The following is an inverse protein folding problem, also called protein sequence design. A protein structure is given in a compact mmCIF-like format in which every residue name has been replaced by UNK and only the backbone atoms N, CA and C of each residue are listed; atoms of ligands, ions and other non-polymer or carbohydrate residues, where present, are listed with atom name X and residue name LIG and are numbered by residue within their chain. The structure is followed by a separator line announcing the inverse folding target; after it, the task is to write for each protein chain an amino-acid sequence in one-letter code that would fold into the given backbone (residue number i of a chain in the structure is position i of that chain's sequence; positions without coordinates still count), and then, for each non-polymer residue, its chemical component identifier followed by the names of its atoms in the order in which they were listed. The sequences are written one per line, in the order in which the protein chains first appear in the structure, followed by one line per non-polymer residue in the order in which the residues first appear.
data_IF_342973515250
#
_entry.id   IF_342973515250
#
_cell.length_a   1.000
_cell.length_b   1.000
_cell.length_c   1.000
_cell.angle_alpha   90.00
_cell.angle_beta   90.00
_cell.angle_gamma   90.00
#
_symmetry.space_group_name_H-M   'P 1'
#
loop_
_entity.id
_entity.type
_entity.pdbx_description
1 polymer ?
#
# COMPACT_ATOMS: atom_id res chain seq x y z
N UNK A 1 25.83 57.34 38.10
CA UNK A 1 24.91 57.32 39.13
C UNK A 1 24.22 56.37 39.75
N UNK A 2 24.30 55.96 40.92
CA UNK A 2 23.75 54.83 42.00
C UNK A 2 22.82 53.31 41.22
N UNK A 3 23.69 52.37 41.17
CA UNK A 3 23.42 51.71 42.93
C UNK A 3 22.35 50.93 43.17
N UNK A 4 22.56 49.69 42.81
CA UNK A 4 22.03 48.60 43.76
C UNK A 4 20.45 48.10 44.50
N UNK A 5 20.40 46.85 44.62
CA UNK A 5 20.81 46.04 45.75
C UNK A 5 20.00 44.92 45.88
N UNK A 6 20.43 43.60 45.65
CA UNK A 6 21.16 42.83 46.80
C UNK A 6 20.24 41.86 47.40
N UNK A 7 20.31 40.97 47.23
CA UNK A 7 20.29 39.34 48.56
C UNK A 7 18.71 39.13 48.42
N UNK A 8 18.38 37.47 47.84
CA UNK A 8 19.22 36.86 49.37
C UNK A 8 18.50 36.29 49.67
N UNK A 9 18.27 34.69 49.39
CA UNK A 9 18.20 33.61 51.12
C UNK A 9 16.84 32.95 50.55
N UNK A 10 17.28 31.46 50.19
CA UNK A 10 17.16 30.16 50.72
C UNK A 10 16.51 29.88 51.97
N UNK A 11 15.77 28.78 51.72
CA UNK A 11 15.73 27.22 52.35
C UNK A 11 14.87 26.85 51.75
N UNK A 12 14.87 25.89 51.27
CA UNK A 12 15.01 24.12 51.92
C UNK A 12 13.68 23.34 51.95
N UNK A 13 13.57 22.15 51.79
CA UNK A 13 13.21 21.01 51.71
C UNK A 13 11.80 20.68 51.72
N UNK A 14 11.79 19.57 50.89
CA UNK A 14 10.95 17.84 51.45
C UNK A 14 10.09 17.55 50.62
N UNK A 15 10.44 16.61 49.84
CA UNK A 15 9.73 15.53 49.56
C UNK A 15 8.45 14.84 49.52
N UNK A 16 7.69 14.77 48.31
CA UNK A 16 7.32 13.98 48.03
C UNK A 16 6.48 13.54 46.67
N UNK A 17 7.08 12.09 46.81
CA UNK A 17 7.08 11.18 45.83
C UNK A 17 5.24 10.96 45.43
N UNK A 18 5.21 10.92 44.22
CA UNK A 18 4.31 10.70 43.80
C UNK A 18 3.99 10.14 42.14
N UNK A 19 4.63 9.13 41.91
CA UNK A 19 4.54 9.21 39.62
C UNK A 19 3.25 8.71 39.55
N UNK A 20 2.84 9.78 38.95
CA UNK A 20 2.26 9.92 37.58
C UNK A 20 2.42 9.82 36.41
N UNK A 21 2.57 8.30 35.66
CA UNK A 21 2.72 8.18 34.92
C UNK A 21 2.08 8.80 33.62
N UNK A 22 2.26 9.23 32.83
CA UNK A 22 1.40 10.29 31.86
C UNK A 22 1.52 9.12 30.39
N UNK A 23 0.58 7.79 30.93
CA UNK A 23 0.59 7.48 29.35
C UNK A 23 -0.04 7.99 28.32
N UNK A 24 1.32 8.35 27.24
CA UNK A 24 1.02 8.45 25.82
C UNK A 24 -0.01 7.66 25.03
N UNK A 25 -1.16 8.06 25.56
CA UNK A 25 -2.32 7.37 24.13
C UNK A 25 -2.31 7.76 23.17
N UNK A 26 -1.24 6.92 22.33
CA UNK A 26 -1.12 7.20 20.90
C UNK A 26 -2.73 6.35 20.08
N UNK A 27 -3.39 7.83 19.88
CA UNK A 27 -4.39 7.37 19.19
C UNK A 27 -4.37 7.45 17.83
N UNK A 28 -4.33 5.85 17.41
CA UNK A 28 -4.19 5.18 15.92
C UNK A 28 -4.90 6.00 15.34
N UNK A 29 -5.28 7.12 15.19
CA UNK A 29 -6.69 7.45 14.24
C UNK A 29 -6.23 6.37 12.91
N UNK A 30 -6.86 5.29 12.69
CA UNK A 30 -7.39 4.41 11.78
C UNK A 30 -8.24 5.63 10.81
N UNK A 31 -7.97 6.24 9.82
CA UNK A 31 -8.10 6.87 8.84
C UNK A 31 -9.35 6.00 8.10
N UNK A 32 -10.47 6.38 8.44
CA UNK A 32 -11.44 5.47 8.35
C UNK A 32 -11.34 5.76 6.23
N UNK A 33 -11.02 4.34 5.76
CA UNK A 33 -10.77 4.52 4.08
C UNK A 33 -11.92 4.58 3.70
N UNK A 34 -12.52 5.42 2.81
CA UNK A 34 -13.69 6.07 2.54
C UNK A 34 -14.64 4.23 1.66
N UNK A 35 -15.19 3.96 2.15
CA UNK A 35 -16.29 2.89 2.05
C UNK A 35 -16.84 2.22 0.39
N UNK A 36 -16.51 3.47 -0.35
CA UNK A 36 -16.79 3.16 -1.62
C UNK A 36 -16.15 4.41 -2.82
N UNK A 37 -15.34 3.30 -3.24
CA UNK A 37 -13.76 4.07 -4.15
C UNK A 37 -14.77 4.66 -5.63
N UNK A 38 -14.22 6.07 -5.81
CA UNK A 38 -14.34 7.37 -6.82
C UNK A 38 -16.04 7.50 -6.42
N UNK A 39 -16.53 7.82 -5.45
CA UNK A 39 -17.80 8.35 -5.04
C UNK A 39 -18.14 9.90 -5.55
N UNK A 40 -18.88 9.57 -7.01
CA UNK A 40 -19.05 10.88 -7.66
C UNK A 40 -18.14 11.54 -8.63
N UNK A 41 -16.79 10.42 -8.90
CA UNK A 41 -15.94 10.62 -9.80
C UNK A 41 -16.29 9.83 -11.05
N UNK A 42 -16.17 10.33 -12.32
CA UNK A 42 -16.39 9.71 -13.27
C UNK A 42 -15.16 9.33 -13.93
N UNK A 43 -15.25 8.06 -14.71
CA UNK A 43 -13.70 7.77 -15.47
C UNK A 43 -13.60 8.54 -16.69
N UNK A 44 -12.36 8.73 -16.50
CA UNK A 44 -11.73 10.26 -17.63
C UNK A 44 -11.92 9.15 -18.93
N UNK A 45 -11.85 9.53 -19.99
CA UNK A 45 -12.18 9.10 -21.16
C UNK A 45 -10.97 8.33 -21.88
N UNK A 46 -10.02 9.19 -21.12
CA UNK A 46 -8.47 9.19 -21.68
C UNK A 46 -7.82 8.34 -20.49
N UNK A 47 -8.57 7.29 -19.37
CA UNK A 47 -8.34 7.02 -18.79
C UNK A 47 -7.59 5.29 -19.62
N UNK A 48 -6.32 5.09 -19.05
CA UNK A 48 -5.56 3.42 -19.51
C UNK A 48 -4.71 3.31 -17.95
N UNK A 49 -4.84 1.67 -17.98
CA UNK A 49 -3.85 0.95 -17.50
C UNK A 49 -2.12 1.12 -17.64
N UNK A 50 -1.52 1.08 -16.47
CA UNK A 50 -0.25 1.04 -16.16
C UNK A 50 -0.03 1.00 -15.52
N UNK A 51 1.32 0.47 -15.19
CA UNK A 51 2.11 -0.72 -13.96
C UNK A 51 2.77 0.11 -12.87
N UNK A 52 2.83 0.71 -11.95
CA UNK A 52 3.75 0.79 -11.17
C UNK A 52 4.19 -0.46 -10.19
N UNK A 53 5.58 -0.13 -9.78
CA UNK A 53 6.68 -1.18 -9.54
C UNK A 53 6.99 -0.17 -7.60
N UNK A 54 6.40 -1.45 -6.70
CA UNK A 54 6.27 -1.00 -5.51
C UNK A 54 7.38 -1.50 -4.73
N UNK A 55 7.35 -1.38 -3.13
CA UNK A 55 7.99 -1.99 -2.16
C UNK A 55 6.88 -2.98 -1.84
N UNK A 56 7.95 -4.12 -2.17
CA UNK A 56 7.04 -5.95 -1.74
C UNK A 56 6.46 -5.64 -0.11
N UNK A 57 5.31 -6.64 0.25
CA UNK A 57 4.52 -6.74 0.66
C UNK A 57 3.95 -5.23 1.25
N UNK A 58 3.97 -4.17 0.35
CA UNK A 58 3.41 -3.00 0.84
C UNK A 58 2.42 -2.97 -0.21
N UNK A 59 2.13 -3.56 -1.40
CA UNK A 59 1.01 -3.16 -2.52
C UNK A 59 -0.27 -2.96 -2.38
N UNK A 60 -1.24 -3.50 -1.42
CA UNK A 60 -2.10 -2.93 -1.45
C UNK A 60 -1.96 -1.19 -0.55
N UNK A 61 -1.71 -1.28 0.35
CA UNK A 61 -1.09 -0.44 1.15
C UNK A 61 -1.02 0.89 0.67
N UNK A 62 -0.31 1.01 -0.60
CA UNK A 62 0.49 1.73 -1.18
C UNK A 62 -0.96 2.20 -2.18
N UNK A 63 -1.40 1.09 -2.61
CA UNK A 63 -2.81 1.68 -4.03
C UNK A 63 -3.92 2.47 -3.17
N UNK A 64 -3.89 1.83 -1.81
CA UNK A 64 -4.99 2.24 -1.25
C UNK A 64 -4.36 3.96 -0.60
N UNK A 65 -3.68 4.04 -0.33
CA UNK A 65 -3.14 5.68 -0.24
C UNK A 65 -2.84 6.68 -1.39
N UNK A 66 -2.72 5.58 -2.97
CA UNK A 66 -2.70 6.61 -4.30
C UNK A 66 -4.53 6.93 -3.68
N UNK A 67 -4.76 6.12 -3.88
CA UNK A 67 -6.22 6.08 -3.82
C UNK A 67 -7.56 7.41 -3.31
N UNK A 68 -6.23 7.23 -1.92
CA UNK A 68 -7.48 8.04 -1.24
C UNK A 68 -6.35 9.82 -1.08
N UNK A 69 -5.22 9.72 -1.78
CA UNK A 69 -5.07 10.94 -2.20
C UNK A 69 -5.48 11.08 -3.38
N UNK A 70 -5.70 10.66 -4.61
CA UNK A 70 -6.01 11.25 -5.89
C UNK A 70 -7.90 11.19 -5.73
N UNK A 71 -8.33 10.85 -4.96
CA UNK A 71 -9.70 10.79 -4.30
C UNK A 71 -10.09 12.35 -4.30
N UNK A 72 -8.94 12.76 -2.58
CA UNK A 72 -9.09 13.81 -2.09
C UNK A 72 -8.82 15.11 -3.15
N UNK A 73 -8.19 14.63 -4.29
CA UNK A 73 -7.86 16.30 -5.37
C UNK A 73 -9.28 15.97 -6.48
N UNK A 74 -10.17 15.28 -6.27
CA UNK A 74 -11.40 15.37 -7.14
C UNK A 74 -10.91 14.28 -8.65
N UNK A 75 -9.71 13.75 -8.04
CA UNK A 75 -9.24 12.53 -9.39
C UNK A 75 -9.54 11.20 -9.13
N UNK A 76 -10.27 10.56 -10.87
CA UNK A 76 -10.56 9.01 -10.70
C UNK A 76 -9.40 8.30 -10.82
N UNK A 77 -9.58 7.44 -9.95
CA UNK A 77 -8.21 6.17 -9.83
C UNK A 77 -8.70 4.90 -9.78
N UNK A 78 -8.47 3.80 -10.18
CA UNK A 78 -8.78 2.13 -9.69
C UNK A 78 -7.44 2.01 -10.17
N UNK A 79 -7.74 0.66 -9.81
CA UNK A 79 -6.41 -0.45 -9.23
C UNK A 79 -6.91 -1.68 -9.18
N UNK A 80 -5.59 -2.88 -9.80
CA UNK A 80 -5.49 -3.75 -9.69
C UNK A 80 -4.60 -5.06 -9.38
N UNK A 81 -5.00 -5.44 -7.94
CA UNK A 81 -3.43 -6.44 -7.79
C UNK A 81 -3.46 -7.94 -8.21
N UNK A 82 -2.93 -8.60 -8.61
CA UNK A 82 -3.14 -9.75 -9.08
C UNK A 82 -3.13 -10.75 -7.87
N UNK A 83 -4.33 -11.43 -7.50
CA UNK A 83 -4.17 -12.15 -6.22
C UNK A 83 -4.52 -13.78 -6.85
N UNK A 84 -3.84 -14.79 -6.28
CA UNK A 84 -4.28 -16.25 -6.53
C UNK A 84 -4.62 -17.31 -5.27
N UNK A 85 -5.66 -17.65 -5.39
CA UNK A 85 -5.68 -18.84 -4.35
C UNK A 85 -4.82 -19.91 -4.17
N UNK A 86 -4.43 -19.91 -2.80
CA UNK A 86 -2.92 -21.14 -3.02
C UNK A 86 -3.48 -22.00 -1.39
N UNK A 87 -3.90 -23.68 -2.00
CA UNK A 87 -3.75 -24.46 -0.80
C UNK A 87 -2.84 -24.33 0.23
N UNK A 88 -2.80 -24.66 1.04
CA UNK A 88 -1.45 -24.76 2.09
C UNK A 88 -2.46 -25.78 3.42
N UNK A 89 -1.54 -26.88 4.10
CA UNK A 89 -1.36 -27.66 5.22
C UNK A 89 -1.52 -27.09 6.04
N UNK A 90 -2.32 -26.24 7.18
CA UNK A 90 -1.93 -25.72 8.65
C UNK A 90 -1.20 -26.78 9.19
N UNK A 91 -0.07 -26.36 9.60
CA UNK A 91 1.11 -27.60 11.00
C UNK A 91 -0.10 -27.63 11.75
N UNK A 92 -0.85 -26.92 12.31
CA UNK A 92 -1.69 -27.00 13.86
C UNK A 92 -2.67 -28.18 13.86
N UNK A 93 -3.65 -27.92 12.68
CA UNK A 93 -4.51 -28.85 12.49
C UNK A 93 -4.86 -29.35 11.44
N UNK A 94 -3.31 -30.00 11.01
CA UNK A 94 -2.58 -30.97 9.36
C UNK A 94 -4.12 -30.92 8.54
N UNK A 95 -5.17 -29.68 8.26
CA UNK A 95 -6.36 -29.53 7.15
C UNK A 95 -6.02 -28.56 6.06
N UNK A 96 -6.51 -28.93 4.97
CA UNK A 96 -5.82 -28.12 4.07
C UNK A 96 -7.01 -26.72 3.92
N UNK A 97 -6.16 -25.58 4.00
CA UNK A 97 -6.98 -24.58 4.07
C UNK A 97 -6.32 -23.43 2.76
N UNK A 98 -6.91 -22.43 2.70
CA UNK A 98 -6.76 -21.89 1.35
C UNK A 98 -6.68 -20.41 1.83
N UNK A 99 -5.39 -20.18 1.03
CA UNK A 99 -5.09 -18.44 1.22
C UNK A 99 -4.85 -17.79 0.11
N UNK A 100 -5.19 -16.47 0.48
CA UNK A 100 -4.79 -15.71 -1.05
C UNK A 100 -3.45 -15.15 -0.76
N UNK A 101 -3.08 -15.31 -2.12
CA UNK A 101 -1.27 -14.78 -2.47
C UNK A 101 -0.96 -13.90 -3.68
N UNK A 102 -0.45 -12.68 -3.16
CA UNK A 102 0.16 -12.01 -4.46
C UNK A 102 0.29 -13.51 -5.73
N UNK A 103 0.49 -13.25 -7.08
CA UNK A 103 0.45 -13.58 -8.34
C UNK A 103 1.53 -12.79 -9.10
N UNK A 104 1.67 -11.38 -8.40
CA UNK A 104 2.97 -10.86 -9.09
C UNK A 104 3.09 -10.04 -7.72
N UNK A 105 4.54 -10.13 -7.13
CA UNK A 105 4.74 -9.30 -6.04
C UNK A 105 4.99 -8.20 -6.47
N UNK A 106 5.07 -6.74 -5.62
CA UNK A 106 5.83 -5.57 -6.50
C UNK A 106 4.91 -5.03 -7.20
N UNK A 107 4.00 -5.38 -8.01
CA UNK A 107 2.52 -4.45 -8.85
C UNK A 107 1.86 -4.41 -8.79
N UNK A 108 1.55 -3.23 -8.87
CA UNK A 108 -0.21 -3.18 -8.62
C UNK A 108 -0.12 -1.97 -10.36
N UNK A 109 -0.94 -2.68 -10.73
CA UNK A 109 -1.98 -2.19 -12.00
C UNK A 109 -2.86 -1.06 -11.75
N UNK A 110 -2.66 0.00 -12.42
CA UNK A 110 -3.23 1.32 -11.96
C UNK A 110 -3.57 1.97 -13.17
N UNK A 111 -5.12 2.03 -12.78
CA UNK A 111 -6.39 2.77 -14.22
C UNK A 111 -6.40 3.91 -13.56
N UNK A 112 -5.55 5.37 -14.52
CA UNK A 112 -6.06 6.28 -14.34
C UNK A 112 -5.88 7.21 -15.81
N UNK A 113 -5.99 8.54 -15.83
CA UNK A 113 -5.86 9.24 -16.75
C UNK A 113 -3.79 9.90 -16.79
N UNK A 114 -3.59 9.21 -18.38
CA UNK A 114 -2.09 9.92 -18.56
C UNK A 114 -1.78 11.33 -17.77
N UNK A 115 -2.38 12.16 -17.61
CA UNK A 115 -2.31 13.99 -16.81
C UNK A 115 -2.02 13.31 -15.37
N UNK A 116 -2.50 12.59 -14.55
CA UNK A 116 -2.13 11.97 -13.81
C UNK A 116 -0.73 11.13 -12.85
N UNK A 117 -0.36 11.16 -13.80
CA UNK A 117 0.88 9.94 -13.90
C UNK A 117 2.01 10.45 -13.15
N UNK A 118 1.81 11.16 -12.88
CA UNK A 118 3.15 12.12 -12.34
C UNK A 118 2.94 12.45 -10.79
N UNK A 119 1.81 12.38 -10.79
CA UNK A 119 1.20 12.10 -9.01
C UNK A 119 1.04 10.72 -8.04
N UNK A 120 1.53 9.98 -9.26
CA UNK A 120 1.95 8.71 -9.08
C UNK A 120 3.07 8.29 -8.82
N UNK A 121 3.81 8.31 -10.26
CA UNK A 121 5.22 8.25 -10.13
C UNK A 121 6.33 9.07 -9.46
N UNK A 122 5.79 10.07 -8.84
CA UNK A 122 6.65 10.29 -7.97
C UNK A 122 6.85 10.99 -6.72
N UNK A 123 5.86 9.45 -6.55
CA UNK A 123 6.21 9.43 -4.78
C UNK A 123 7.43 8.46 -4.39
N UNK A 124 7.42 8.54 -3.42
CA UNK A 124 8.54 8.00 -2.49
C UNK A 124 8.36 6.67 -2.51
N UNK A 125 6.94 5.61 -2.58
CA UNK A 125 6.63 4.65 -2.07
C UNK A 125 6.44 3.84 -3.60
N UNK A 126 6.92 4.75 -4.49
CA UNK A 126 6.45 4.29 -5.99
C UNK A 126 8.02 3.87 -6.58
N UNK A 127 9.11 3.06 -6.66
CA UNK A 127 9.80 3.28 -7.62
C UNK A 127 10.37 3.12 -8.49
N UNK A 128 9.37 2.77 -9.57
CA UNK A 128 9.49 3.00 -10.87
C UNK A 128 7.96 2.84 -11.39
N UNK A 129 7.66 3.67 -12.86
CA UNK A 129 6.45 3.33 -13.49
C UNK A 129 7.05 2.08 -14.64
N UNK A 130 6.90 1.24 -14.86
CA UNK A 130 6.71 0.03 -16.45
C UNK A 130 7.11 1.06 -17.92
N UNK A 131 7.85 1.04 -18.10
CA UNK A 131 8.30 1.85 -19.75
C UNK A 131 8.59 0.64 -20.45
N UNK A 132 8.45 0.91 -21.75
CA UNK A 132 8.79 0.28 -22.96
C UNK A 132 10.72 -0.26 -23.06
N UNK A 133 10.92 -1.29 -23.21
CA UNK A 133 12.48 -1.82 -23.56
C UNK A 133 12.75 -0.46 -24.30
N UNK A 134 13.92 0.07 -24.20
CA UNK A 134 14.53 1.18 -24.75
C UNK A 134 13.74 2.61 -24.95
N UNK A 135 12.57 2.81 -23.82
CA UNK A 135 11.97 4.29 -24.17
C UNK A 135 11.78 4.71 -22.63
N UNK A 136 11.63 5.97 -22.74
CA UNK A 136 11.76 6.49 -21.54
C UNK A 136 9.84 6.54 -21.10
N UNK A 137 9.11 6.59 -22.26
CA UNK A 137 7.83 6.86 -22.12
C UNK A 137 7.08 5.51 -21.29
N UNK A 138 6.22 6.01 -20.22
CA UNK A 138 5.74 4.72 -19.91
C UNK A 138 4.58 3.99 -20.40
N UNK A 139 4.43 2.89 -20.09
CA UNK A 139 3.47 2.13 -21.35
C UNK A 139 2.38 2.17 -20.43
N UNK A 140 1.49 2.63 -21.41
CA UNK A 140 0.01 1.88 -21.55
C UNK A 140 -0.59 0.79 -21.92
N UNK A 141 -0.90 -0.07 -21.08
CA UNK A 141 -1.44 -1.58 -21.51
C UNK A 141 -3.02 -1.67 -21.74
N UNK A 142 -3.36 -1.94 -23.36
CA UNK A 142 -4.56 -2.12 -23.93
C UNK A 142 -5.42 -2.46 -22.85
N UNK A 143 -6.70 -1.94 -22.37
CA UNK A 143 -7.64 -2.99 -21.68
C UNK A 143 -8.17 -4.08 -22.08
N UNK A 144 -8.18 -5.04 -23.23
CA UNK A 144 -7.99 -5.95 -23.27
C UNK A 144 -6.94 -7.20 -23.03
N UNK A 145 -5.84 -6.19 -22.61
CA UNK A 145 -4.96 -7.53 -22.32
C UNK A 145 -4.81 -7.42 -20.77
N UNK A 146 -5.43 -6.35 -20.26
CA UNK A 146 -5.75 -6.08 -18.56
C UNK A 146 -6.99 -6.98 -18.38
N UNK A 147 -7.80 -7.22 -19.14
CA UNK A 147 -9.19 -8.27 -19.01
C UNK A 147 -8.66 -9.70 -19.23
N UNK A 148 -8.20 -9.60 -20.25
CA UNK A 148 -7.76 -10.98 -20.22
C UNK A 148 -7.04 -11.90 -19.44
N UNK A 149 -5.81 -10.88 -18.70
CA UNK A 149 -4.69 -11.04 -17.82
C UNK A 149 -5.45 -11.19 -16.69
N UNK A 150 -6.52 -10.57 -16.03
CA UNK A 150 -7.46 -10.42 -14.97
C UNK A 150 -8.51 -11.87 -15.19
N UNK A 151 -9.15 -12.17 -15.92
CA UNK A 151 -10.01 -13.16 -16.32
C UNK A 151 -9.35 -14.45 -16.47
N UNK A 152 -8.15 -14.66 -16.45
CA UNK A 152 -6.92 -16.01 -16.09
C UNK A 152 -6.30 -15.86 -14.98
N UNK A 153 -6.12 -14.74 -13.93
CA UNK A 153 -6.30 -14.66 -12.58
C UNK A 153 -7.12 -15.35 -11.75
N UNK A 154 -8.42 -14.86 -12.38
CA UNK A 154 -9.28 -14.70 -11.68
C UNK A 154 -10.39 -15.83 -11.41
N UNK A 155 -10.32 -16.71 -12.90
CA UNK A 155 -10.71 -18.01 -13.44
C UNK A 155 -10.08 -19.41 -13.28
N UNK A 156 -8.99 -18.87 -12.58
CA UNK A 156 -8.01 -20.29 -12.49
C UNK A 156 -8.55 -20.89 -11.16
N UNK A 157 -9.85 -22.11 -11.14
CA UNK A 157 -10.21 -22.80 -9.87
C UNK A 157 -9.35 -23.56 -9.47
N UNK A 158 -8.37 -23.96 -10.44
CA UNK A 158 -7.23 -25.07 -9.28
C UNK A 158 -6.78 -24.45 -8.55
N UNK A 159 -6.76 -24.13 -7.27
CA UNK A 159 -5.51 -23.86 -6.42
C UNK A 159 -4.77 -24.24 -6.98
N UNK A 160 -3.46 -23.33 -6.98
CA UNK A 160 -2.07 -23.90 -7.63
C UNK A 160 -2.02 -25.22 -6.00
N UNK A 161 -1.58 -25.77 -6.21
CA UNK A 161 -0.36 -26.62 -5.08
C UNK A 161 0.57 -26.73 -5.47
N UNK A 162 1.69 -26.27 -4.77
CA UNK A 162 3.53 -26.46 -5.29
C UNK A 162 3.62 -28.15 -5.70
N UNK A 163 4.00 -28.17 -6.87
CA UNK A 163 4.26 -29.88 -6.87
C UNK A 163 5.40 -29.96 -5.61
N UNK A 164 5.68 -31.12 -5.15
CA UNK A 164 6.72 -31.38 -4.31
C UNK A 164 7.95 -31.74 -4.96
N UNK A 165 8.96 -30.88 -5.22
CA UNK A 165 9.98 -31.19 -5.46
C UNK A 165 10.86 -31.88 -4.72
N UNK A 166 10.93 -33.34 -5.35
CA UNK A 166 11.86 -34.27 -4.49
C UNK A 166 13.36 -33.81 -4.64
N UNK A 167 13.89 -33.36 -3.30
CA UNK A 167 14.89 -33.04 -3.06
C UNK A 167 16.03 -34.12 -3.28
N UNK A 168 16.45 -34.60 -4.77
CA UNK A 168 17.62 -35.18 -5.00
C UNK A 168 18.68 -35.57 -3.65
N UNK A 169 19.53 -36.27 -2.57
CA UNK A 169 19.76 -36.12 -2.04
C UNK A 169 21.01 -36.30 -3.04
N UNK A 170 22.11 -35.47 -2.73
CA UNK A 170 23.34 -35.77 -3.54
C UNK A 170 24.03 -36.57 -2.65
#
# INVERSE_FOLDING_TARGET
MKETNIQSQVTSTVAGDDGEAVAKSEQNAKKKVPEKPNEGLEKPADAGWYVAVVRVNCETRIADSIRINLNHNHVWFDYWIPKVKVVYIDKRSNKRKVKEKLFLSTFIFCNVSPRQLDKIRFRSDVYKMLTMPGQRKIYQIPDQVVANYRYFVENDEEPVTPAPVPLKKG
#
